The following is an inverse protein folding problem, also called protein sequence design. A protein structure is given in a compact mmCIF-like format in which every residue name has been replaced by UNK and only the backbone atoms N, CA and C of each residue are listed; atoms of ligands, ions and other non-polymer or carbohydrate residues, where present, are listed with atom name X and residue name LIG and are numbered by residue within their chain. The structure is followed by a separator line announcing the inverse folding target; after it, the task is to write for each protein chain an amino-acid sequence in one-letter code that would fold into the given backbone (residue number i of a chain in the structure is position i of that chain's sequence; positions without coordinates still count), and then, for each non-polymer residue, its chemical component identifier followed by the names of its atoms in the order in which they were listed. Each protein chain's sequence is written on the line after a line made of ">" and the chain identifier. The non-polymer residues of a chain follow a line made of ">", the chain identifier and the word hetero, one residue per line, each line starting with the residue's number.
data_IF_231770082731
#
_entry.id   IF_231770082731
#
_cell.length_a   1.000
_cell.length_b   1.000
_cell.length_c   1.000
_cell.angle_alpha   90.00
_cell.angle_beta   90.00
_cell.angle_gamma   90.00
#
_symmetry.space_group_name_H-M   'P 1'
#
loop_
_entity.id
_entity.type
_entity.pdbx_description
1 polymer ?
#
# COMPACT_ATOMS: atom_id res chain seq x y z
N UNK A 1 -1.24 18.35 -26.05
CA UNK A 1 -1.14 17.03 -26.63
C UNK A 1 -1.70 16.19 -25.63
N UNK A 2 -2.83 15.21 -25.93
CA UNK A 2 -2.91 14.26 -25.33
C UNK A 2 -4.05 14.24 -24.15
N UNK A 3 -5.53 14.27 -24.63
CA UNK A 3 -6.46 13.25 -23.96
C UNK A 3 -6.76 12.52 -24.64
N UNK A 4 -6.27 11.48 -24.84
CA UNK A 4 -6.02 10.28 -26.09
C UNK A 4 -7.31 9.41 -24.83
N UNK A 5 -8.14 9.57 -24.45
CA UNK A 5 -8.90 8.25 -23.76
C UNK A 5 -9.32 7.05 -24.71
N UNK A 6 -7.94 6.74 -25.45
CA UNK A 6 -8.17 4.91 -26.28
C UNK A 6 -8.73 4.82 -25.32
N UNK A 7 -10.25 3.32 -25.46
CA UNK A 7 -10.45 2.38 -24.30
C UNK A 7 -9.35 1.40 -24.35
N UNK A 8 -8.42 1.33 -25.15
CA UNK A 8 -6.87 0.62 -25.13
C UNK A 8 -6.28 1.32 -24.04
N UNK A 9 -5.57 2.01 -23.86
CA UNK A 9 -5.01 2.74 -22.80
C UNK A 9 -6.02 2.31 -20.99
N UNK A 10 -7.18 2.80 -20.92
CA UNK A 10 -7.85 2.18 -19.93
C UNK A 10 -7.53 0.51 -19.51
N UNK A 11 -7.77 -0.03 -20.64
CA UNK A 11 -7.22 -1.15 -20.48
C UNK A 11 -6.09 -2.00 -19.89
N UNK A 12 -5.17 -1.11 -20.58
CA UNK A 12 -3.72 -1.27 -20.38
C UNK A 12 -3.10 -1.21 -18.73
N UNK A 13 -3.65 0.02 -18.26
CA UNK A 13 -3.79 0.54 -17.27
C UNK A 13 -4.34 -0.12 -16.16
N UNK A 14 -5.61 -1.28 -16.49
CA UNK A 14 -5.97 -1.90 -15.87
C UNK A 14 -5.30 -3.26 -15.08
N UNK A 15 -4.96 -3.48 -16.87
CA UNK A 15 -4.10 -4.63 -16.42
C UNK A 15 -2.43 -4.80 -15.80
N UNK A 16 -1.92 -3.08 -15.71
CA UNK A 16 -0.76 -2.90 -15.20
C UNK A 16 -1.30 -2.96 -13.75
N UNK A 17 -1.94 -2.62 -13.06
CA UNK A 17 -2.80 -2.35 -11.70
C UNK A 17 -2.96 -3.82 -11.55
N UNK A 18 -3.89 -4.95 -11.90
CA UNK A 18 -3.41 -6.17 -11.69
C UNK A 18 -2.42 -6.93 -11.37
N UNK A 19 -1.34 -6.55 -12.27
CA UNK A 19 -0.08 -7.56 -12.13
C UNK A 19 1.13 -6.20 -10.65
N UNK A 20 0.85 -5.17 -10.21
CA UNK A 20 1.28 -4.14 -9.29
C UNK A 20 1.12 -4.35 -8.70
N UNK A 21 -0.50 -4.79 -8.09
CA UNK A 21 -0.99 -4.64 -6.62
C UNK A 21 -0.88 -5.90 -5.72
N UNK A 22 -0.65 -7.52 -6.84
CA UNK A 22 0.09 -8.33 -6.15
C UNK A 22 1.70 -8.57 -5.60
N UNK A 23 2.37 -8.24 -6.61
CA UNK A 23 3.79 -7.36 -6.46
C UNK A 23 3.74 -6.52 -4.95
N UNK A 24 2.75 -5.57 -5.17
CA UNK A 24 3.29 -4.37 -3.67
C UNK A 24 2.78 -5.09 -2.59
N UNK A 25 1.80 -6.01 -2.35
CA UNK A 25 1.59 -6.68 -1.69
C UNK A 25 2.61 -7.97 -0.72
N UNK A 26 3.31 -8.28 -1.88
CA UNK A 26 4.10 -9.52 -1.65
C UNK A 26 5.68 -8.55 -1.12
N UNK A 27 5.77 -7.46 -1.70
CA UNK A 27 6.80 -6.69 -1.07
C UNK A 27 6.87 -6.00 0.43
N UNK A 28 6.00 -5.60 0.71
CA UNK A 28 4.99 -5.62 2.26
C UNK A 28 5.42 -6.92 3.15
N UNK A 29 4.55 -7.96 2.55
CA UNK A 29 4.71 -9.24 3.15
C UNK A 29 6.03 -9.64 3.30
N UNK A 30 6.91 -9.47 2.40
CA UNK A 30 7.86 -10.00 2.53
C UNK A 30 9.22 -9.00 3.71
N UNK A 31 8.86 -7.96 3.64
CA UNK A 31 9.57 -6.45 4.53
C UNK A 31 8.73 -7.18 5.64
N UNK A 32 7.97 -7.51 6.27
CA UNK A 32 7.36 -8.15 7.55
C UNK A 32 7.60 -9.20 8.21
N UNK A 33 8.33 -9.78 7.17
CA UNK A 33 9.51 -11.16 8.05
C UNK A 33 11.14 -11.10 8.49
N UNK A 34 11.53 -9.47 7.79
CA UNK A 34 12.72 -8.94 7.94
C UNK A 34 13.27 -9.19 9.79
N UNK A 35 14.29 -9.43 10.07
CA UNK A 35 14.57 -9.18 11.55
C UNK A 35 15.57 -8.24 11.91
N UNK A 36 15.11 -7.57 12.43
CA UNK A 36 15.50 -6.39 12.88
C UNK A 36 16.97 -6.65 13.34
N UNK A 37 17.59 -7.03 14.27
CA UNK A 37 18.52 -7.61 14.75
C UNK A 37 19.93 -8.13 13.96
N UNK A 38 19.62 -8.74 12.66
CA UNK A 38 20.41 -8.90 11.30
C UNK A 38 20.10 -8.52 10.07
N UNK A 39 18.95 -7.84 9.83
CA UNK A 39 18.73 -7.32 8.99
C UNK A 39 18.74 -5.77 8.69
N UNK A 40 19.25 -5.32 9.21
CA UNK A 40 18.63 -3.67 9.85
C UNK A 40 19.34 -2.63 8.52
N UNK A 41 19.98 -3.07 8.04
CA UNK A 41 20.51 -2.37 6.68
C UNK A 41 19.72 -2.53 5.74
N UNK A 42 18.88 -4.15 4.98
CA UNK A 42 18.27 -4.20 4.51
C UNK A 42 16.75 -3.33 4.40
N UNK A 43 16.15 -3.30 6.48
CA UNK A 43 14.97 -2.76 6.22
C UNK A 43 15.18 -0.98 5.96
N UNK A 44 16.51 -0.76 6.47
CA UNK A 44 16.58 0.64 6.12
C UNK A 44 16.70 1.04 4.99
N UNK A 45 17.44 0.33 3.72
CA UNK A 45 17.40 0.10 2.57
C UNK A 45 15.64 0.42 1.74
N UNK A 46 14.98 -0.58 1.97
CA UNK A 46 14.18 -0.91 1.80
C UNK A 46 12.48 -0.15 2.17
N UNK A 47 12.51 0.34 3.61
CA UNK A 47 12.03 1.54 3.94
C UNK A 47 10.84 1.96 3.29
N UNK A 48 11.86 3.24 2.54
CA UNK A 48 11.50 3.89 1.25
C UNK A 48 10.37 3.23 0.51
N UNK A 49 10.63 2.36 -0.33
CA UNK A 49 10.05 1.57 -0.82
C UNK A 49 8.29 0.57 -0.10
N UNK A 50 8.35 0.91 1.53
CA UNK A 50 7.39 0.39 2.05
C UNK A 50 6.66 1.24 2.04
N UNK A 51 7.06 2.82 2.59
CA UNK A 51 5.82 4.02 2.43
C UNK A 51 5.66 4.11 1.33
N UNK A 52 5.92 4.11 0.06
CA UNK A 52 5.50 4.52 -1.26
C UNK A 52 4.45 3.37 -1.66
N UNK A 53 4.79 1.98 -1.37
CA UNK A 53 4.11 1.38 -1.65
C UNK A 53 2.46 1.24 -1.06
N UNK A 54 2.62 1.76 0.57
CA UNK A 54 1.43 1.77 1.24
C UNK A 54 1.07 3.20 0.67
N UNK A 55 1.73 4.25 0.48
CA UNK A 55 1.07 5.57 -0.28
C UNK A 55 0.12 4.96 -1.34
N UNK A 56 1.17 4.56 -2.24
CA UNK A 56 -0.05 4.16 -3.69
C UNK A 56 -1.33 3.39 -3.03
N UNK A 57 -0.92 2.18 -2.43
CA UNK A 57 -2.54 1.73 -1.85
C UNK A 57 -3.63 2.85 -1.66
N UNK A 58 -3.28 3.77 0.01
CA UNK A 58 -4.08 4.69 0.22
C UNK A 58 -4.51 5.72 -0.42
N UNK A 59 -4.23 6.09 -1.89
CA UNK A 59 -4.42 7.12 -2.99
C UNK A 59 -5.40 6.04 -4.22
N UNK A 60 -5.43 4.90 -3.92
CA UNK A 60 -6.73 4.37 -4.59
C UNK A 60 -7.44 5.06 -4.47
N UNK A 61 -8.59 5.14 -5.84
CA UNK A 61 -10.26 5.73 -5.55
C UNK A 61 -10.60 4.38 -4.24
N UNK A 62 -12.04 4.90 -4.44
CA UNK A 62 -13.00 4.72 -2.75
C UNK A 62 -13.06 2.62 -3.48
N UNK A 63 -13.67 2.42 -5.12
CA UNK A 63 -13.64 1.37 -5.14
C UNK A 63 -12.11 -0.07 -4.97
N UNK A 64 -11.28 0.87 -6.03
CA UNK A 64 -9.89 0.14 -5.53
C UNK A 64 -9.46 -0.33 -4.17
N UNK A 65 -9.71 0.23 -3.66
CA UNK A 65 -9.23 0.52 -1.89
C UNK A 65 -10.00 -0.46 -1.29
N UNK A 66 -11.35 -0.01 -1.76
CA UNK A 66 -12.19 -1.61 -0.95
C UNK A 66 -12.11 -3.07 -1.38
N UNK A 67 -11.67 -2.56 -3.07
CA UNK A 67 -11.27 -4.10 -3.17
C UNK A 67 -10.26 -4.90 -2.89
N UNK A 68 -9.07 -3.85 -2.88
CA UNK A 68 -7.61 -4.29 -2.01
C UNK A 68 -7.44 -4.42 -0.51
N UNK A 69 -8.58 -3.85 0.22
CA UNK A 69 -8.82 -3.51 1.54
C UNK A 69 -7.98 -5.22 2.29
N UNK A 70 -8.95 -5.88 1.98
CA UNK A 70 -9.00 -7.20 2.87
C UNK A 70 -7.71 -8.04 3.02
N UNK A 71 -6.28 -7.56 1.84
CA UNK A 71 -5.19 -8.05 1.50
C UNK A 71 -4.31 -7.22 2.01
N UNK A 72 -3.94 -5.56 1.75
CA UNK A 72 -3.19 -4.97 2.48
C UNK A 72 -4.18 -4.56 3.92
N UNK A 73 -4.79 -4.90 4.34
CA UNK A 73 -5.06 -4.05 6.16
C UNK A 73 -4.31 -5.11 7.20
N UNK A 74 -4.23 -6.30 6.87
CA UNK A 74 -3.60 -7.21 8.02
C UNK A 74 -1.88 -7.07 7.49
N UNK A 75 -1.04 -7.04 6.40
CA UNK A 75 0.18 -6.72 6.16
C UNK A 75 0.46 -5.09 6.22
N UNK A 76 -0.70 -4.11 7.19
CA UNK A 76 -0.71 -3.00 7.37
C UNK A 76 -0.44 -2.89 8.85
N UNK A 77 -1.46 -3.45 9.43
CA UNK A 77 -1.29 -4.11 10.58
C UNK A 77 -0.34 -4.81 11.35
N UNK A 78 0.21 -5.70 10.86
CA UNK A 78 1.74 -6.23 11.56
C UNK A 78 3.13 -5.48 11.35
N UNK A 79 2.91 -4.65 10.51
CA UNK A 79 3.75 -3.18 10.68
C UNK A 79 3.92 -2.80 11.67
N UNK A 80 2.95 -2.16 12.43
CA UNK A 80 2.58 -1.89 13.96
C UNK A 80 3.25 -2.42 14.58
N UNK A 81 3.38 -3.71 15.21
CA UNK A 81 3.92 -4.41 15.65
C UNK A 81 5.77 -4.01 15.89
N UNK A 82 6.26 -3.54 15.14
CA UNK A 82 7.72 -2.85 14.63
C UNK A 82 7.59 -1.46 15.40
N UNK A 83 9.55 -1.37 15.55
CA UNK A 83 9.41 0.54 15.44
C UNK A 83 9.58 0.75 14.09
N UNK A 84 8.56 2.04 13.36
CA UNK A 84 8.35 2.36 12.28
C UNK A 84 9.22 3.59 12.05
N UNK A 85 9.65 3.81 11.12
CA UNK A 85 10.06 4.85 10.74
C UNK A 85 9.04 5.48 10.38
N UNK A 86 8.77 6.97 10.55
CA UNK A 86 8.38 8.22 10.58
C UNK A 86 7.31 8.36 9.27
N UNK A 87 7.93 8.08 7.82
CA UNK A 87 7.34 8.08 6.72
C UNK A 87 6.53 6.62 6.52
N UNK A 88 6.73 5.50 7.32
CA UNK A 88 6.39 3.83 6.96
C UNK A 88 4.84 4.17 8.42
N UNK A 89 5.45 4.78 9.24
CA UNK A 89 4.23 5.31 10.53
C UNK A 89 2.95 5.98 9.38
N UNK A 90 3.37 7.10 8.69
CA UNK A 90 2.42 8.10 8.17
C UNK A 90 1.69 7.65 7.28
N UNK A 91 2.20 6.91 6.31
CA UNK A 91 1.56 5.25 4.96
C UNK A 91 0.81 4.66 5.86
N UNK A 92 1.00 3.59 7.06
CA UNK A 92 -0.35 3.26 7.52
C UNK A 92 -1.31 3.51 7.93
N UNK A 93 -0.84 5.29 8.67
CA UNK A 93 -1.96 6.21 9.48
C UNK A 93 -2.78 6.10 8.37
N UNK A 94 -2.68 6.43 7.14
CA UNK A 94 -3.50 6.85 5.88
C UNK A 94 -4.47 5.90 5.53
N UNK A 95 -3.75 4.72 5.35
CA UNK A 95 -4.41 3.68 5.60
C UNK A 95 -5.59 3.53 6.17
N UNK A 96 -5.46 3.63 7.89
CA UNK A 96 -6.42 3.57 8.56
C UNK A 96 -7.33 4.45 8.10
N UNK A 97 -6.85 5.83 8.54
CA UNK A 97 -8.00 6.79 7.64
C UNK A 97 -9.12 6.61 6.96
N UNK A 98 -8.59 5.79 5.74
CA UNK A 98 -9.00 5.15 4.80
C UNK A 98 -9.91 3.94 5.32
N UNK A 99 -9.95 3.32 5.75
CA UNK A 99 -10.41 2.21 6.43
C UNK A 99 -11.41 2.73 7.70
N UNK A 100 -11.48 3.60 7.97
CA UNK A 100 -12.83 4.02 8.91
C UNK A 100 -13.67 4.65 7.87
N UNK A 101 -13.30 5.24 6.84
CA UNK A 101 -14.20 5.70 5.80
C UNK A 101 -14.58 5.02 4.99
N UNK A 102 -13.98 3.71 4.48
CA UNK A 102 -14.69 2.64 3.68
C UNK A 102 -15.43 1.83 4.56
N UNK A 103 -15.01 1.67 5.83
CA UNK A 103 -16.09 1.08 6.75
C UNK A 103 -17.31 1.56 7.36
N UNK A 104 -17.41 3.00 7.39
CA UNK A 104 -18.49 3.27 7.64
C UNK A 104 -18.01 4.20 9.05
N UNK A 105 -17.42 3.98 9.78
CA UNK A 105 -16.47 4.18 11.05
C UNK A 105 -16.70 5.40 11.47
N UNK A 106 -16.03 6.61 10.42
CA UNK A 106 -15.59 7.86 10.27
C UNK A 106 -16.27 8.48 9.42
N UNK A 107 -16.88 9.65 9.42
CA UNK A 107 -17.49 10.51 8.36
C UNK A 107 -16.40 11.21 7.45
N UNK A 108 -16.16 11.36 5.95
CA UNK A 108 -15.79 11.69 5.02
C UNK A 108 -15.62 13.58 5.63
#
# INVERSE_FOLDING_TARGET
>A
MYYDKRPEYLALHQQIGERLVPLGLGVVEDFNTLRTDTQAKNIAAWTPVIAEVLNGFASFDDHSFSRYLPAIYPLATELLSRDLAPEVREAVRRIFVRVGVAKGITMS
#
